data_IF_522570239403
#
_entry.id   IF_522570239403
#
_cell.length_a   1.000
_cell.length_b   1.000
_cell.length_c   1.000
_cell.angle_alpha   90.00
_cell.angle_beta   90.00
_cell.angle_gamma   90.00
#
_symmetry.space_group_name_H-M   'P 1'
#
loop_
_entity.id
_entity.type
_entity.pdbx_description
1 polymer ?
#
# COMPACT_ATOMS: atom_id res chain seq x y z
N UNK A 1 6.66 -1.48 16.35
CA UNK A 1 6.78 -2.37 14.71
C UNK A 1 5.87 -1.81 13.81
N UNK A 2 6.19 -1.24 12.58
CA UNK A 2 5.65 -1.10 11.91
C UNK A 2 4.94 -2.24 10.95
N UNK A 3 3.45 -1.86 10.75
CA UNK A 3 3.26 -3.72 10.19
C UNK A 3 2.93 -2.76 8.31
N UNK A 4 3.57 -3.55 7.52
CA UNK A 4 2.93 -3.00 6.22
C UNK A 4 2.77 -4.73 5.42
N UNK A 5 1.72 -4.35 4.47
CA UNK A 5 1.17 -5.14 3.52
C UNK A 5 1.22 -4.91 2.32
N UNK A 6 1.90 -5.49 1.98
CA UNK A 6 2.57 -5.76 0.51
C UNK A 6 1.24 -6.59 -0.31
N UNK A 7 0.30 -6.20 -1.52
CA UNK A 7 -0.57 -6.46 -2.48
C UNK A 7 -0.62 -6.81 -3.90
N UNK A 8 0.55 -7.95 -4.32
CA UNK A 8 1.20 -7.99 -5.77
C UNK A 8 0.78 -9.58 -6.56
N UNK A 9 0.14 -9.57 -7.41
CA UNK A 9 0.18 -10.56 -7.73
C UNK A 9 1.49 -11.40 -8.65
N UNK A 10 2.77 -10.80 -9.09
CA UNK A 10 4.19 -11.05 -9.16
C UNK A 10 4.90 -11.25 -7.44
N UNK A 11 5.14 -12.71 -7.48
CA UNK A 11 5.52 -13.09 -6.12
C UNK A 11 7.35 -12.87 -6.07
N UNK A 12 7.94 -12.66 -7.11
CA UNK A 12 9.26 -12.12 -7.38
C UNK A 12 9.36 -10.64 -6.85
N UNK A 13 8.37 -9.83 -7.16
CA UNK A 13 8.58 -8.34 -6.26
C UNK A 13 8.08 -8.19 -5.06
N UNK A 14 6.97 -8.98 -4.68
CA UNK A 14 6.39 -9.17 -3.49
C UNK A 14 7.60 -9.21 -2.73
N UNK A 15 8.08 -10.56 -2.94
CA UNK A 15 9.26 -11.22 -2.41
C UNK A 15 10.71 -9.89 -2.10
N UNK A 16 10.91 -9.74 -3.29
CA UNK A 16 12.11 -8.82 -3.00
C UNK A 16 11.58 -7.23 -2.33
N UNK A 17 10.82 -6.91 -2.68
CA UNK A 17 10.00 -6.04 -1.95
C UNK A 17 9.90 -5.97 -0.11
N UNK A 18 9.27 -7.46 -0.07
CA UNK A 18 9.39 -7.62 2.03
C UNK A 18 10.69 -8.23 2.14
N UNK A 19 11.32 -8.32 1.37
CA UNK A 19 12.90 -8.80 1.65
C UNK A 19 13.89 -7.15 2.42
N UNK A 20 13.65 -6.46 1.50
CA UNK A 20 14.20 -4.54 1.75
C UNK A 20 13.60 -4.20 2.53
N UNK A 21 12.36 -4.43 2.66
CA UNK A 21 11.35 -3.82 4.03
C UNK A 21 11.32 -4.16 5.62
N UNK A 22 11.73 -5.59 5.41
CA UNK A 22 12.32 -6.21 6.73
C UNK A 22 13.30 -5.68 7.13
N UNK A 23 14.37 -5.62 5.72
CA UNK A 23 15.59 -5.37 6.74
C UNK A 23 15.36 -4.00 7.05
N UNK A 24 14.92 -3.16 6.41
CA UNK A 24 14.43 -1.30 7.23
C UNK A 24 13.39 -1.88 8.49
N UNK A 25 13.41 -2.82 9.26
CA UNK A 25 12.81 -2.73 10.07
C UNK A 25 11.51 -3.02 10.28
N UNK A 26 10.76 -3.13 9.16
CA UNK A 26 8.97 -3.31 9.45
C UNK A 26 8.79 -4.76 8.98
N UNK A 27 7.60 -4.87 9.58
CA UNK A 27 7.07 -6.46 9.67
C UNK A 27 5.90 -6.04 8.62
N UNK A 28 6.42 -7.18 7.48
CA UNK A 28 5.70 -7.78 6.15
C UNK A 28 4.76 -8.62 6.64
N UNK A 29 3.64 -8.41 5.88
CA UNK A 29 2.85 -9.42 5.82
C UNK A 29 2.60 -9.16 3.57
N UNK A 30 2.76 -10.58 3.32
CA UNK A 30 2.08 -10.22 1.70
C UNK A 30 0.63 -10.82 1.47
N UNK A 31 -0.02 -10.79 0.48
CA UNK A 31 -1.04 -11.17 -0.24
C UNK A 31 -0.64 -11.04 -1.88
N UNK A 32 -1.28 -12.45 -2.58
CA UNK A 32 -0.53 -12.61 -3.70
C UNK A 32 -1.54 -11.83 -4.49
N UNK A 33 -3.32 -11.67 -4.74
CA UNK A 33 -4.07 -10.80 -5.34
C UNK A 33 -5.13 -9.89 -4.26
N UNK A 34 -6.17 -9.46 -4.82
CA UNK A 34 -6.34 -8.18 -4.10
C UNK A 34 -7.55 -8.91 -3.07
N UNK A 35 -8.58 -9.85 -3.47
CA UNK A 35 -9.11 -10.57 -2.52
C UNK A 35 -8.11 -11.08 -1.41
N UNK A 36 -7.37 -11.75 -1.39
CA UNK A 36 -6.18 -12.12 -0.25
C UNK A 36 -5.78 -10.71 0.31
N UNK A 37 -5.52 -9.64 -0.22
CA UNK A 37 -5.22 -8.81 0.39
C UNK A 37 -6.27 -8.17 1.18
N UNK A 38 -8.08 -7.94 0.79
CA UNK A 38 -8.91 -7.11 1.64
C UNK A 38 -9.35 -8.33 2.95
N UNK A 39 -8.50 -9.42 2.45
CA UNK A 39 -9.70 -10.72 4.16
C UNK A 39 -7.76 -10.14 5.16
N UNK A 40 -6.86 -10.34 4.55
CA UNK A 40 -5.68 -9.82 5.93
C UNK A 40 -5.93 -8.26 6.25
N UNK A 41 -6.20 -7.30 5.24
CA UNK A 41 -6.50 -5.74 6.11
C UNK A 41 -7.60 -5.75 6.75
N UNK A 42 -8.96 -6.96 6.42
CA UNK A 42 -9.80 -7.14 8.13
C UNK A 42 -9.35 -7.67 8.86
N UNK A 43 -8.68 -8.32 8.82
CA UNK A 43 -7.95 -9.53 10.23
C UNK A 43 -7.29 -8.89 10.59
N UNK A 44 -6.46 -7.90 10.79
CA UNK A 44 -5.42 -7.19 11.15
C UNK A 44 -5.15 -6.05 10.49
N UNK A 45 -4.34 -4.38 11.86
CA UNK A 45 -4.37 -3.71 11.37
C UNK A 45 -2.78 -3.57 10.58
N UNK A 46 -2.68 -2.54 9.96
CA UNK A 46 -1.51 -2.23 9.03
C UNK A 46 -1.35 -0.45 9.19
N UNK A 47 0.03 -0.27 8.76
CA UNK A 47 0.16 0.90 9.03
C UNK A 47 0.61 1.63 8.03
N UNK A 48 0.82 1.03 6.66
CA UNK A 48 0.78 1.32 5.53
C UNK A 48 0.29 -0.15 4.51
N UNK A 49 -0.28 0.33 3.61
CA UNK A 49 -0.30 -1.07 2.47
C UNK A 49 0.21 -0.17 1.13
N UNK A 50 0.82 -1.59 0.44
CA UNK A 50 1.87 -0.71 -0.91
C UNK A 50 0.76 -1.76 -1.65
N UNK A 51 0.30 -1.49 -2.65
CA UNK A 51 -0.91 -2.25 -3.62
C UNK A 51 -0.56 -2.12 -5.48
N UNK A 52 -0.47 -3.15 -6.14
CA UNK A 52 -0.16 -2.94 -7.40
C UNK A 52 -1.65 -2.80 -7.71
N UNK A 53 -1.83 -2.40 -8.65
CA UNK A 53 -2.63 -1.62 -9.34
C UNK A 53 -3.88 -2.75 -10.05
N UNK A 54 -2.70 -3.72 -11.34
CA UNK A 54 -3.38 -4.79 -12.22
C UNK A 54 -3.27 -5.93 -11.54
N UNK A 55 -4.01 -6.83 -11.10
CA UNK A 55 -4.54 -7.99 -10.05
C UNK A 55 -5.34 -8.55 -10.70
N UNK A 56 -5.37 -9.81 -10.92
CA UNK A 56 -6.72 -10.89 -11.31
C UNK A 56 -7.45 -10.58 -9.65
N UNK A 57 -8.93 -11.23 -10.26
CA UNK A 57 -9.78 -11.15 -9.01
C UNK A 57 -10.47 -9.64 -8.82
N UNK A 58 -9.59 -9.32 -7.68
CA UNK A 58 -9.90 -7.88 -7.29
C UNK A 58 -9.06 -6.84 -7.42
N UNK A 59 -9.09 -5.90 -8.94
CA UNK A 59 -7.84 -4.83 -8.59
C UNK A 59 -7.47 -3.92 -7.94
N UNK A 60 -6.18 -3.07 -7.80
CA UNK A 60 -5.77 -2.48 -7.39
C UNK A 60 -6.64 -1.34 -6.91
N UNK A 61 -7.24 -0.79 -7.77
CA UNK A 61 -8.41 0.57 -7.62
C UNK A 61 -9.52 0.14 -6.49
N UNK A 62 -9.95 -0.80 -7.18
CA UNK A 62 -11.50 -1.67 -6.48
C UNK A 62 -10.93 -2.11 -4.97
N UNK A 63 -9.70 -2.79 -4.72
CA UNK A 63 -9.41 -2.78 -3.09
C UNK A 63 -8.81 -1.31 -2.57
N UNK A 64 -8.34 -0.23 -3.08
CA UNK A 64 -8.23 0.73 -2.93
C UNK A 64 -9.83 0.99 -1.97
N UNK A 65 -10.69 1.27 -2.84
CA UNK A 65 -12.08 1.88 -2.26
C UNK A 65 -12.83 0.72 -1.32
N UNK A 66 -12.61 -0.49 -1.89
CA UNK A 66 -12.74 -0.97 -0.01
C UNK A 66 -12.02 -0.80 0.88
N UNK A 67 -11.04 -0.78 0.64
CA UNK A 67 -10.39 -0.54 1.85
C UNK A 67 -10.76 0.76 2.41
N UNK A 68 -10.72 2.04 1.39
CA UNK A 68 -11.09 3.13 2.38
C UNK A 68 -12.36 3.61 3.08
N UNK A 69 -13.87 2.43 2.36
CA UNK A 69 -14.97 2.34 3.06
C UNK A 69 -14.52 1.94 4.75
N UNK A 70 -13.80 1.17 4.95
CA UNK A 70 -13.44 0.25 6.27
C UNK A 70 -12.55 1.25 7.06
N UNK A 71 -11.59 2.05 6.52
CA UNK A 71 -10.82 2.60 7.35
C UNK A 71 -9.98 3.87 6.16
N UNK A 72 -10.92 5.36 6.11
CA UNK A 72 -10.56 6.66 5.74
C UNK A 72 -9.16 6.98 6.04
N UNK A 73 -8.23 6.80 6.82
CA UNK A 73 -7.54 6.93 7.45
C UNK A 73 -5.84 6.08 6.60
N UNK A 74 -6.39 5.19 6.61
CA UNK A 74 -5.39 3.76 5.63
C UNK A 74 -4.35 4.75 4.86
N UNK A 75 -2.81 4.45 4.77
CA UNK A 75 -2.37 5.09 3.62
C UNK A 75 -1.92 4.09 2.65
N UNK A 76 -2.30 3.84 1.49
CA UNK A 76 -1.86 3.09 0.44
C UNK A 76 -1.34 3.29 -0.49
N UNK A 77 -0.20 3.02 -0.70
CA UNK A 77 0.57 3.95 -1.82
C UNK A 77 0.62 2.54 -2.94
N UNK A 78 -0.07 2.89 -3.96
CA UNK A 78 -0.18 2.34 -5.25
C UNK A 78 1.20 2.23 -6.13
N UNK A 79 1.76 0.74 -6.87
CA UNK A 79 2.39 0.72 -7.53
C UNK A 79 1.75 -0.09 -8.36
N UNK A 80 2.94 0.42 -9.85
CA UNK A 80 2.47 -0.27 -11.49
C UNK A 80 2.98 -0.39 -11.92
N UNK A 81 3.44 -1.16 -12.93
CA UNK A 81 4.31 -0.77 -14.22
C UNK A 81 4.18 -0.53 -15.34
N UNK A 82 2.79 -0.27 -15.41
CA UNK A 82 2.39 0.60 -16.29
C UNK A 82 2.08 1.63 -15.61
N UNK A 83 3.07 2.67 -16.07
CA UNK A 83 2.81 4.27 -16.47
C UNK A 83 1.86 4.60 -16.83
N UNK A 84 0.25 5.05 -16.44
CA UNK A 84 -0.83 5.08 -17.22
C UNK A 84 -1.22 6.49 -16.08
N UNK A 85 -0.82 7.22 -16.56
CA UNK A 85 -1.32 8.57 -15.78
C UNK A 85 -2.32 8.70 -15.25
N UNK A 86 -3.42 8.48 -16.07
CA UNK A 86 -5.10 8.75 -15.66
C UNK A 86 -5.18 7.71 -14.74
N UNK A 87 -4.36 6.28 -14.69
CA UNK A 87 -4.81 5.77 -13.70
C UNK A 87 -4.30 5.90 -12.40
N UNK A 88 -3.07 6.53 -12.66
CA UNK A 88 -2.47 7.29 -11.34
C UNK A 88 -3.48 8.45 -10.84
N UNK A 89 -3.77 9.45 -11.71
CA UNK A 89 -5.07 10.02 -10.72
C UNK A 89 -6.16 9.48 -10.55
N UNK A 90 -7.11 8.74 -11.26
CA UNK A 90 -7.76 8.07 -10.32
C UNK A 90 -7.51 7.38 -8.91
N UNK A 91 -7.08 6.80 -8.94
CA UNK A 91 -6.30 5.72 -7.65
C UNK A 91 -6.13 6.92 -6.82
N UNK A 92 -5.32 8.44 -6.28
CA UNK A 92 -5.26 9.60 -6.09
C UNK A 92 -6.64 10.32 -5.20
N UNK A 93 -7.31 10.61 -6.70
CA UNK A 93 -8.34 11.09 -6.45
C UNK A 93 -9.35 9.85 -5.75
N UNK A 94 -8.86 8.87 -5.40
CA UNK A 94 -10.33 8.01 -4.67
C UNK A 94 -9.47 7.42 -3.40
N UNK A 95 -8.21 8.34 -3.02
CA UNK A 95 -7.82 8.25 -1.75
C UNK A 95 -6.43 7.50 -1.31
N UNK A 96 -5.92 7.50 -2.51
CA UNK A 96 -4.30 6.66 -2.34
C UNK A 96 -3.34 7.53 -2.11
N UNK A 97 -2.52 7.57 -0.98
CA UNK A 97 -1.23 8.57 -0.83
C UNK A 97 -0.33 8.65 -1.11
N UNK A 98 -0.46 8.06 -2.40
CA UNK A 98 0.90 8.00 -3.40
C UNK A 98 0.73 6.96 -4.62
N UNK A 99 1.49 7.74 -5.76
CA UNK A 99 1.53 6.30 -6.84
C UNK A 99 2.88 6.05 -7.03
N UNK A 100 3.60 4.90 -7.57
CA UNK A 100 4.86 4.69 -7.96
C UNK A 100 5.07 3.95 -8.70
N UNK A 101 5.52 3.94 -10.10
CA UNK A 101 6.06 3.21 -10.88
C UNK A 101 7.17 2.44 -10.93
N UNK A 102 6.51 1.12 -11.48
CA UNK A 102 7.81 0.00 -11.11
C UNK A 102 8.77 0.07 -12.48
N UNK A 103 10.27 -0.31 -12.54
CA UNK A 103 10.45 -0.95 -11.00
C UNK A 103 10.86 0.28 -9.70
N UNK A 104 10.77 0.14 -8.74
CA UNK A 104 10.45 1.29 -7.58
C UNK A 104 12.02 1.83 -7.85
N UNK A 105 11.84 3.19 -7.12
CA UNK A 105 13.44 3.82 -7.00
C UNK A 105 13.25 3.04 -5.15
N UNK A 106 13.79 2.69 -4.81
CA UNK A 106 14.26 2.17 -3.92
C UNK A 106 14.18 3.41 -2.27
N UNK A 107 14.78 4.47 -2.70
CA UNK A 107 15.07 5.42 -1.80
C UNK A 107 13.33 6.45 -1.95
N UNK A 108 13.18 6.50 -2.98
CA UNK A 108 11.85 7.16 -3.11
C UNK A 108 10.71 6.32 -2.24
N UNK A 109 10.75 4.75 -2.32
CA UNK A 109 9.95 4.00 -1.56
C UNK A 109 9.89 4.22 -0.19
N UNK A 110 10.60 4.28 0.14
CA UNK A 110 11.22 4.41 1.33
C UNK A 110 10.93 5.44 2.52
N UNK A 111 10.96 6.63 1.54
CA UNK A 111 10.59 8.13 1.67
C UNK A 111 9.33 8.13 2.06
N UNK A 112 9.05 7.31 0.93
CA UNK A 112 6.69 7.94 1.14
C UNK A 112 6.47 6.87 1.61
N UNK A 113 6.85 5.78 2.40
CA UNK A 113 6.85 4.95 3.13
C UNK A 113 6.67 5.86 4.42
N UNK A 114 7.87 5.88 5.05
CA UNK A 114 8.35 7.14 6.11
C UNK A 114 7.17 8.06 6.45
N UNK A 115 7.52 8.84 5.65
CA UNK A 115 6.03 10.32 5.09
C UNK A 115 4.41 9.54 5.24
N UNK A 116 4.06 8.69 5.22
CA UNK A 116 2.86 8.29 4.81
C UNK A 116 2.67 7.25 6.34
N UNK A 117 3.87 7.30 7.21
CA UNK A 117 3.12 6.47 8.64
C UNK A 117 3.45 7.76 9.21
N UNK A 118 4.41 8.71 9.13
CA UNK A 118 4.62 9.78 10.17
C UNK A 118 3.13 10.52 9.76
N UNK A 119 2.25 10.86 8.48
CA UNK A 119 1.33 11.55 8.20
C UNK A 119 -0.34 11.04 9.03
N UNK A 120 0.08 9.41 9.58
CA UNK A 120 -1.00 9.03 9.96
C UNK A 120 -1.00 8.72 11.62
N UNK A 121 0.51 9.05 11.86
CA UNK A 121 0.61 9.39 13.26
C UNK A 121 0.37 10.64 13.85
N UNK A 122 0.51 11.33 12.58
CA UNK A 122 -0.16 12.90 13.15
C UNK A 122 -1.51 12.85 13.29
N UNK A 123 -2.06 11.89 12.20
CA UNK A 123 -3.65 12.40 12.11
C UNK A 123 -4.55 11.91 13.55
N UNK A 124 -3.57 10.69 13.79
CA UNK A 124 -4.06 9.72 15.31
C UNK A 124 -3.70 11.09 16.56
N UNK A 125 -3.18 11.56 16.59
CA UNK A 125 -2.07 12.50 17.66
C UNK A 125 -3.62 13.63 17.43
N UNK A 126 -3.93 14.19 16.73
CA UNK A 126 -4.86 15.09 16.73
C UNK A 126 -6.31 15.00 16.93
N UNK A 127 -6.63 13.54 16.69
CA UNK A 127 -8.31 12.94 17.00
C UNK A 127 -7.60 12.44 18.07
N UNK A 128 -6.77 12.13 19.56
CA UNK A 128 -6.74 12.33 20.63
C UNK A 128 -6.50 13.21 21.37
N UNK A 129 -6.25 14.64 20.82
CA UNK A 129 -6.64 15.50 21.32
C UNK A 129 -7.15 16.52 21.33
#
# INVERSE_FOLDING_TARGET
MSSILIIDDEKAIRKTLGEILSYEGYKIDEAGDGEEGLKKFKDKEYDVILCDIKMPKIDGIEFLEKAKESNADIPIIMISGHGNIDTAVEAVKKGAYDFIAKPPDLNRLLITIRNAMDKTSLVTETKVL
#
